data_IF_869324850732
#
_entry.id   IF_869324850732
#
_cell.length_a   1.000
_cell.length_b   1.000
_cell.length_c   1.000
_cell.angle_alpha   90.00
_cell.angle_beta   90.00
_cell.angle_gamma   90.00
#
_symmetry.space_group_name_H-M   'P 1'
#
loop_
_entity.id
_entity.type
_entity.pdbx_description
1 polymer ?
#
# COMPACT_ATOMS: atom_id res chain seq x y z
N UNK A 1 10.71 11.82 -27.67
CA UNK A 1 10.13 10.90 -28.32
C UNK A 1 10.05 9.83 -27.75
N UNK A 2 9.32 8.96 -26.85
CA UNK A 2 9.93 7.58 -26.41
C UNK A 2 9.45 6.63 -27.40
N UNK A 3 9.92 5.36 -27.34
CA UNK A 3 9.60 4.61 -28.75
C UNK A 3 8.93 3.45 -26.99
N UNK A 4 8.16 2.55 -27.33
CA UNK A 4 7.39 1.24 -26.92
C UNK A 4 6.76 0.68 -27.40
N UNK A 5 6.18 -0.24 -26.24
CA UNK A 5 4.73 -1.06 -27.02
C UNK A 5 3.65 -0.44 -26.45
N UNK A 6 2.83 0.14 -27.41
CA UNK A 6 1.30 0.21 -26.86
C UNK A 6 0.86 -1.46 -26.90
N UNK A 7 0.01 -1.40 -25.60
CA UNK A 7 -0.72 -2.32 -25.42
C UNK A 7 -2.06 -1.92 -25.55
N UNK A 8 -2.99 -3.00 -26.22
CA UNK A 8 -4.00 -2.59 -26.21
C UNK A 8 -5.20 -3.56 -25.46
N UNK A 9 -5.19 -3.52 -24.74
CA UNK A 9 -6.71 -4.28 -23.58
C UNK A 9 -7.97 -3.75 -24.36
N UNK A 10 -8.82 -4.88 -24.31
CA UNK A 10 -10.16 -4.95 -24.26
C UNK A 10 -11.53 -4.22 -23.31
N UNK A 11 -10.98 -4.79 -22.31
CA UNK A 11 -11.48 -4.02 -21.11
C UNK A 11 -10.83 -3.12 -20.51
N UNK A 12 -9.62 -2.36 -20.72
CA UNK A 12 -8.78 -0.89 -20.06
C UNK A 12 -8.22 -0.04 -21.02
N UNK A 13 -7.20 1.09 -20.59
CA UNK A 13 -6.79 2.00 -21.56
C UNK A 13 -5.79 1.17 -22.08
N UNK A 14 -5.36 2.10 -23.46
CA UNK A 14 -4.00 1.38 -23.60
C UNK A 14 -2.67 2.06 -23.17
N UNK A 15 -1.75 1.04 -22.44
CA UNK A 15 -0.43 1.54 -21.77
C UNK A 15 0.69 1.30 -22.82
N UNK A 16 1.23 2.00 -22.09
CA UNK A 16 2.74 2.05 -23.09
C UNK A 16 4.03 1.58 -22.05
N UNK A 17 4.05 0.57 -22.46
CA UNK A 17 5.71 -0.31 -22.17
C UNK A 17 7.18 0.38 -22.89
N UNK A 18 7.36 1.64 -22.25
CA UNK A 18 8.41 2.53 -22.86
C UNK A 18 9.71 2.62 -22.29
N UNK A 19 10.91 3.28 -22.05
CA UNK A 19 12.15 3.51 -21.39
C UNK A 19 11.59 4.03 -19.95
N UNK A 20 10.44 4.95 -19.85
CA UNK A 20 10.34 4.99 -18.45
C UNK A 20 9.40 4.10 -17.55
N UNK A 21 8.92 3.14 -18.38
CA UNK A 21 7.86 2.25 -17.92
C UNK A 21 8.70 1.13 -16.47
N UNK A 22 8.45 1.30 -15.47
CA UNK A 22 8.40 0.19 -14.32
C UNK A 22 7.57 -0.84 -13.87
N UNK A 23 7.80 -2.07 -14.60
CA UNK A 23 7.30 -3.00 -14.19
C UNK A 23 7.52 -3.47 -12.30
N UNK A 24 6.66 -3.88 -11.85
CA UNK A 24 6.38 -4.83 -10.73
C UNK A 24 6.35 -5.94 -10.15
N UNK A 25 6.50 -6.66 -9.33
CA UNK A 25 6.33 -8.05 -9.24
C UNK A 25 6.04 -7.87 -7.46
N UNK A 26 4.96 -8.71 -6.81
CA UNK A 26 5.01 -8.92 -5.48
C UNK A 26 5.39 -10.16 -5.41
N UNK A 27 6.92 -10.25 -4.80
CA UNK A 27 7.74 -11.31 -4.49
C UNK A 27 7.33 -11.48 -3.32
N UNK A 28 6.76 -11.20 -2.59
CA UNK A 28 5.97 -11.64 -1.25
C UNK A 28 4.65 -11.15 -0.77
N UNK A 29 3.69 -11.63 0.18
CA UNK A 29 3.20 -10.80 1.14
C UNK A 29 2.83 -11.77 2.14
N UNK A 30 2.34 -11.16 3.36
CA UNK A 30 2.21 -11.56 4.58
C UNK A 30 0.73 -10.41 5.06
N UNK A 31 -0.24 -11.92 5.12
CA UNK A 31 -1.39 -11.00 5.71
C UNK A 31 -1.93 -10.46 7.21
N UNK A 32 -0.57 -11.00 7.96
CA UNK A 32 -0.63 -11.02 9.76
C UNK A 32 0.61 -11.84 10.46
N UNK A 33 0.91 -11.32 11.16
CA UNK A 33 2.41 -11.71 12.00
C UNK A 33 3.49 -11.23 11.23
N UNK A 34 3.67 -10.08 11.14
CA UNK A 34 4.92 -9.32 10.69
C UNK A 34 5.21 -9.18 11.30
N UNK A 35 6.96 -9.43 11.19
CA UNK A 35 7.67 -9.13 12.40
C UNK A 35 9.50 -8.82 11.77
N UNK A 36 9.76 -7.82 12.82
CA UNK A 36 10.85 -7.05 12.57
C UNK A 36 11.87 -8.09 10.60
N UNK A 37 12.12 -8.58 11.60
CA UNK A 37 12.77 -9.57 10.53
C UNK A 37 11.69 -10.83 9.61
N UNK A 38 11.24 -10.53 8.43
CA UNK A 38 10.25 -10.94 7.53
C UNK A 38 10.10 -12.39 7.00
N UNK A 39 11.80 -12.88 6.92
CA UNK A 39 11.85 -13.85 6.13
C UNK A 39 11.03 -13.29 4.18
N UNK A 40 11.15 -12.41 4.22
CA UNK A 40 10.77 -12.66 2.43
C UNK A 40 12.50 -11.20 2.32
N UNK A 41 12.88 -11.56 0.61
CA UNK A 41 13.90 -11.46 0.64
C UNK A 41 13.76 -10.48 -1.01
N UNK A 42 14.77 -9.25 -1.29
CA UNK A 42 14.81 -9.15 -2.35
C UNK A 42 15.59 -9.59 -3.10
N UNK A 43 16.21 -10.08 -4.32
CA UNK A 43 16.99 -10.84 -5.02
C UNK A 43 18.10 -9.36 -5.59
N UNK A 44 19.33 -9.95 -5.79
CA UNK A 44 20.36 -9.15 -6.04
C UNK A 44 19.91 -8.27 -7.53
N UNK A 45 20.12 -7.08 -7.62
CA UNK A 45 20.12 -6.41 -8.43
C UNK A 45 18.73 -6.08 -8.58
N UNK A 46 17.86 -5.67 -7.95
CA UNK A 46 16.69 -5.28 -7.55
C UNK A 46 16.55 -3.94 -6.72
N UNK A 47 15.57 -3.34 -6.99
CA UNK A 47 14.78 -2.42 -6.16
C UNK A 47 13.61 -2.64 -5.68
N UNK A 48 13.24 -2.50 -4.46
CA UNK A 48 12.05 -3.04 -4.11
C UNK A 48 11.46 -1.66 -3.39
N UNK A 49 9.95 -1.84 -2.72
CA UNK A 49 8.85 -0.94 -2.07
C UNK A 49 8.39 -2.00 -1.08
N UNK A 50 8.44 -1.74 0.42
CA UNK A 50 7.67 -2.36 1.28
C UNK A 50 5.89 -2.11 1.46
N UNK A 51 5.21 -2.16 1.67
CA UNK A 51 3.72 -1.91 1.51
C UNK A 51 3.26 -1.99 3.04
N UNK A 52 3.26 -1.23 4.24
CA UNK A 52 2.54 -1.95 5.29
C UNK A 52 1.16 -1.08 5.12
N UNK A 53 0.25 -2.33 5.54
CA UNK A 53 -1.00 -1.50 5.61
C UNK A 53 -1.72 -0.62 6.74
N UNK A 54 -0.75 -0.92 8.09
CA UNK A 54 -0.83 -0.01 9.68
C UNK A 54 0.25 -0.15 10.49
N UNK A 55 1.58 0.38 9.26
CA UNK A 55 2.65 0.90 9.60
C UNK A 55 2.63 1.85 10.40
N UNK A 56 1.76 2.52 10.80
CA UNK A 56 2.17 3.51 12.17
C UNK A 56 1.27 3.37 12.88
N UNK A 57 1.47 3.86 14.28
CA UNK A 57 0.90 3.74 15.74
C UNK A 57 0.95 4.49 17.06
N UNK A 58 -0.07 4.31 17.89
CA UNK A 58 0.38 4.05 19.72
C UNK A 58 0.39 3.10 20.12
N UNK A 59 1.05 2.48 20.99
CA UNK A 59 0.92 1.59 22.13
C UNK A 59 0.22 2.12 23.46
N UNK A 60 -0.55 1.27 23.67
CA UNK A 60 -1.01 1.17 25.53
C UNK A 60 -0.47 0.87 26.25
N UNK A 61 -0.46 0.91 27.63
CA UNK A 61 -0.35 0.10 28.62
C UNK A 61 -2.01 0.17 29.80
N UNK A 62 -1.67 -0.70 30.57
CA UNK A 62 -2.20 -0.39 32.00
C UNK A 62 -1.67 0.45 33.25
N UNK A 63 -1.87 1.31 33.49
CA UNK A 63 -1.46 1.91 35.25
C UNK A 63 -1.61 1.19 36.47
N UNK A 64 -1.33 1.57 37.25
CA UNK A 64 -1.64 0.69 38.64
C UNK A 64 -3.49 1.08 39.20
N UNK A 65 -3.96 2.17 38.18
CA UNK A 65 -5.14 2.47 38.62
C UNK A 65 -6.61 1.40 37.42
N UNK A 66 -5.69 0.92 36.39
CA UNK A 66 -6.75 -0.02 35.68
C UNK A 66 -6.91 1.24 34.45
N UNK A 67 -6.12 1.91 34.11
CA UNK A 67 -6.59 2.92 32.68
C UNK A 67 -5.25 3.32 32.09
N UNK A 68 -5.92 3.00 30.68
CA UNK A 68 -4.46 3.29 29.18
C UNK A 68 -4.00 4.17 29.21
N UNK A 69 -2.60 4.06 29.37
CA UNK A 69 -1.59 5.00 29.31
C UNK A 69 -0.84 4.87 27.56
N UNK A 70 -0.41 5.92 27.10
CA UNK A 70 0.66 5.99 26.10
C UNK A 70 1.97 5.85 26.43
N UNK A 71 2.56 4.47 26.01
CA UNK A 71 3.78 4.36 26.46
C UNK A 71 4.83 4.09 25.16
N UNK A 72 4.52 4.22 24.09
CA UNK A 72 5.19 4.05 22.97
C UNK A 72 4.28 4.60 21.70
N UNK A 73 5.17 4.60 20.52
CA UNK A 73 4.69 4.70 19.01
C UNK A 73 5.61 3.89 18.00
N UNK A 74 4.65 3.25 16.78
CA UNK A 74 5.76 3.01 16.16
C UNK A 74 5.89 3.61 14.85
N UNK A 75 6.73 3.45 14.22
CA UNK A 75 7.11 4.09 12.89
C UNK A 75 8.06 3.22 11.78
N UNK A 76 8.12 1.94 11.55
CA UNK A 76 8.92 1.19 11.12
C UNK A 76 9.75 1.37 9.78
N UNK A 77 10.52 1.64 9.46
CA UNK A 77 11.40 1.56 8.61
C UNK A 77 11.78 0.48 7.86
N UNK A 78 11.30 0.11 6.70
CA UNK A 78 11.69 -0.80 5.84
C UNK A 78 13.42 -0.62 5.51
N UNK A 79 13.98 -1.72 5.43
CA UNK A 79 15.66 -1.90 5.13
C UNK A 79 15.52 -2.95 4.57
N UNK A 80 16.88 -3.32 3.43
CA UNK A 80 17.40 -4.51 3.55
C UNK A 80 18.64 -4.59 4.34
N UNK A 81 18.73 -5.64 5.03
CA UNK A 81 20.15 -6.52 5.84
C UNK A 81 21.20 -6.85 4.55
N UNK A 82 22.21 -7.46 5.11
CA UNK A 82 23.42 -7.76 4.41
C UNK A 82 23.25 -8.95 3.46
N UNK A 83 21.80 -9.75 3.69
CA UNK A 83 21.18 -10.66 2.96
C UNK A 83 20.51 -10.18 1.85
N UNK A 84 20.17 -9.11 2.06
CA UNK A 84 19.30 -8.56 1.40
C UNK A 84 17.81 -8.68 2.08
N UNK A 85 17.55 -9.77 3.24
CA UNK A 85 16.14 -9.50 3.81
C UNK A 85 15.39 -8.51 4.09
N UNK A 86 14.40 -8.11 3.53
CA UNK A 86 12.97 -6.99 4.15
C UNK A 86 13.36 -7.18 5.81
N UNK A 87 14.12 -6.37 6.25
CA UNK A 87 13.92 -5.90 7.70
C UNK A 87 12.98 -4.69 7.91
N UNK A 88 12.57 -4.37 9.31
CA UNK A 88 12.36 -2.96 10.00
C UNK A 88 13.43 -2.43 11.01
N UNK A 89 13.52 -1.46 11.02
CA UNK A 89 14.36 -0.26 12.26
C UNK A 89 12.80 0.46 12.78
N UNK A 90 12.94 1.13 13.67
CA UNK A 90 12.48 2.32 14.21
C UNK A 90 12.84 3.47 13.52
N UNK A 91 11.92 4.18 12.93
CA UNK A 91 12.26 5.65 12.61
C UNK A 91 12.10 6.92 13.54
N UNK A 92 11.99 8.08 13.10
CA UNK A 92 12.65 9.30 13.96
C UNK A 92 11.41 9.26 15.03
N UNK A 93 10.19 8.41 14.74
CA UNK A 93 9.06 8.79 15.64
C UNK A 93 8.44 7.61 16.40
N UNK A 94 9.12 6.41 16.42
CA UNK A 94 9.48 5.80 17.44
C UNK A 94 9.74 5.62 18.53
N UNK A 95 9.17 5.46 19.75
CA UNK A 95 9.56 5.85 20.41
C UNK A 95 9.20 4.45 21.77
N UNK A 96 9.98 4.12 22.55
CA UNK A 96 9.78 3.08 23.92
C UNK A 96 10.06 1.99 23.48
N UNK A 97 9.85 0.95 24.27
CA UNK A 97 9.91 -0.69 24.24
C UNK A 97 9.18 -1.12 25.26
N UNK A 98 8.02 -1.78 25.03
CA UNK A 98 6.78 -2.20 26.37
C UNK A 98 6.83 -3.67 26.19
N UNK A 99 5.88 -3.91 26.78
CA UNK A 99 5.82 -5.42 26.93
C UNK A 99 4.74 -6.07 26.08
N UNK A 100 4.11 -4.86 25.08
CA UNK A 100 3.30 -5.34 24.02
C UNK A 100 4.26 -5.33 22.80
N UNK A 101 5.13 -4.47 22.87
CA UNK A 101 6.06 -4.69 21.36
C UNK A 101 7.40 -4.72 22.34
N UNK A 102 7.91 -6.42 22.71
CA UNK A 102 9.00 -6.17 23.33
C UNK A 102 10.22 -6.62 22.54
N UNK A 103 10.22 -6.35 21.05
CA UNK A 103 11.13 -5.99 20.38
C UNK A 103 11.83 -4.82 20.15
N UNK A 104 13.29 -4.68 19.25
CA UNK A 104 13.62 -3.92 19.37
C UNK A 104 12.95 -2.92 18.43
N UNK A 105 12.23 -3.48 17.33
CA UNK A 105 11.15 -2.60 16.93
C UNK A 105 9.98 -2.56 16.93
N UNK A 106 9.41 -1.22 16.91
CA UNK A 106 7.83 -1.25 17.28
C UNK A 106 6.91 -1.34 15.94
N UNK A 107 6.55 -2.51 15.60
CA UNK A 107 5.78 -3.09 14.57
C UNK A 107 4.41 -3.15 14.93
N UNK A 108 3.37 -3.58 14.14
CA UNK A 108 2.10 -3.84 14.85
C UNK A 108 2.27 -5.31 13.95
N UNK A 109 1.94 -6.75 14.68
CA UNK A 109 2.06 -7.43 13.48
C UNK A 109 0.50 -8.35 12.83
N UNK A 110 -0.48 -7.29 13.28
CA UNK A 110 -1.88 -7.77 12.82
C UNK A 110 -2.02 -6.48 11.46
N UNK A 111 -1.16 -6.49 10.32
CA UNK A 111 -1.04 -5.88 9.31
C UNK A 111 -0.23 -6.61 8.04
N UNK A 112 -1.07 -6.17 6.87
CA UNK A 112 -0.49 -6.66 5.67
C UNK A 112 0.63 -5.89 5.05
N UNK A 113 1.64 -6.93 4.88
CA UNK A 113 2.66 -6.17 4.69
C UNK A 113 2.61 -7.53 2.54
N UNK A 114 3.49 -6.11 1.88
CA UNK A 114 3.14 -6.58 0.59
C UNK A 114 4.93 -5.66 0.41
N UNK A 115 5.86 -7.20 -0.24
CA UNK A 115 7.11 -6.77 -0.43
C UNK A 115 6.91 -6.59 -2.50
N UNK A 116 7.00 -5.79 -3.12
CA UNK A 116 7.17 -5.48 -4.12
C UNK A 116 8.49 -4.84 -5.07
N UNK A 117 9.04 -6.07 -6.03
CA UNK A 117 10.20 -5.99 -6.61
C UNK A 117 10.23 -5.64 -7.84
N UNK A 118 11.43 -5.12 -8.47
CA UNK A 118 11.54 -4.62 -9.60
C UNK A 118 12.97 -4.75 -9.99
N UNK A 119 13.67 -5.14 -11.59
CA UNK A 119 15.08 -5.08 -11.63
C UNK A 119 15.27 -3.43 -11.61
N UNK A 120 16.82 -3.45 -11.30
CA UNK A 120 17.20 -1.95 -11.35
C UNK A 120 17.93 -2.19 -13.13
N UNK A 121 17.49 -0.69 -13.37
CA UNK A 121 18.26 -0.46 -14.32
C UNK A 121 19.80 -0.86 -14.69
N UNK A 122 20.01 -1.29 -15.70
CA UNK A 122 21.61 -2.39 -15.63
C UNK A 122 21.27 -2.35 -17.70
N UNK A 123 22.61 -2.30 -17.93
CA UNK A 123 23.30 -2.53 -19.27
C UNK A 123 22.57 -4.12 -19.44
N UNK A 124 21.89 -4.30 -20.85
CA UNK A 124 21.39 -5.20 -21.14
C UNK A 124 22.41 -6.30 -21.96
N UNK A 125 22.89 -7.29 -21.10
CA UNK A 125 23.45 -8.70 -21.11
C UNK A 125 22.26 -9.75 -21.28
N UNK A 126 22.41 -10.35 -22.89
CA UNK A 126 21.84 -11.28 -22.81
C UNK A 126 20.34 -11.70 -24.39
N UNK A 127 19.71 -12.03 -23.85
CA UNK A 127 18.60 -12.50 -24.64
C UNK A 127 17.16 -11.57 -24.88
N UNK A 128 16.83 -10.87 -24.69
CA UNK A 128 15.90 -9.72 -24.82
C UNK A 128 15.08 -8.73 -26.15
N UNK A 129 13.86 -8.19 -26.04
CA UNK A 129 13.50 -7.53 -26.70
C UNK A 129 14.17 -6.34 -26.06
N UNK A 130 14.78 -5.58 -26.99
CA UNK A 130 15.66 -3.64 -26.65
C UNK A 130 14.40 -3.06 -27.83
N UNK A 131 14.15 -2.09 -27.40
CA UNK A 131 14.11 -1.11 -28.21
C UNK A 131 15.10 0.15 -28.22
N UNK A 132 15.56 0.47 -29.06
CA UNK A 132 16.51 1.28 -29.44
C UNK A 132 16.32 2.75 -30.16
N UNK A 133 16.10 3.70 -29.43
CA UNK A 133 16.14 5.38 -29.92
C UNK A 133 15.79 5.99 -28.46
N UNK A 134 16.57 7.07 -28.84
CA UNK A 134 16.74 8.32 -28.11
C UNK A 134 16.89 7.79 -26.37
N UNK A 135 17.78 7.61 -25.56
CA UNK A 135 18.03 7.71 -24.23
C UNK A 135 17.24 7.11 -23.46
N UNK A 136 16.49 6.13 -23.70
CA UNK A 136 15.34 5.44 -22.61
C UNK A 136 15.14 4.36 -23.08
N UNK A 137 15.70 2.73 -22.48
CA UNK A 137 15.85 1.71 -22.54
C UNK A 137 14.89 0.85 -22.13
N UNK A 138 14.00 0.54 -22.54
CA UNK A 138 12.73 -0.79 -21.89
C UNK A 138 13.90 -1.87 -22.31
N UNK A 139 13.80 -2.67 -21.07
CA UNK A 139 14.31 -3.83 -21.16
C UNK A 139 13.39 -4.72 -20.33
N UNK A 140 12.80 -5.88 -21.29
CA UNK A 140 12.61 -7.01 -20.79
C UNK A 140 13.38 -8.38 -20.89
N UNK A 141 14.36 -8.77 -19.35
CA UNK A 141 14.92 -9.18 -19.50
C UNK A 141 14.53 -11.20 -18.63
N UNK A 142 15.97 -11.36 -18.49
CA UNK A 142 15.73 -13.16 -17.66
C UNK A 142 15.04 -12.82 -16.23
N UNK A 143 15.68 -11.69 -15.57
CA UNK A 143 14.83 -11.11 -14.51
C UNK A 143 13.80 -10.45 -14.36
N UNK A 144 12.58 -9.73 -15.47
CA UNK A 144 11.70 -9.25 -15.51
C UNK A 144 10.76 -9.73 -15.10
N UNK A 145 9.83 -9.79 -13.77
CA UNK A 145 8.24 -10.31 -13.72
C UNK A 145 7.21 -9.58 -13.63
N UNK A 146 6.09 -9.93 -13.82
CA UNK A 146 4.93 -8.84 -13.91
C UNK A 146 3.92 -9.40 -12.59
N UNK A 147 3.20 -8.39 -11.98
CA UNK A 147 2.19 -8.95 -11.18
C UNK A 147 0.65 -8.38 -11.91
N UNK A 148 0.23 -9.12 -12.18
CA UNK A 148 -1.37 -9.43 -13.31
C UNK A 148 -2.46 -8.73 -12.10
N UNK A 149 -3.16 -7.95 -13.06
CA UNK A 149 -4.54 -7.66 -12.48
C UNK A 149 -5.53 -8.89 -12.83
N UNK A 150 -6.17 -9.24 -11.46
CA UNK A 150 -6.91 -10.60 -11.17
C UNK A 150 -8.71 -9.67 -11.28
N UNK A 151 -8.62 -9.06 -11.27
CA UNK A 151 -10.09 -8.16 -10.77
C UNK A 151 -9.78 -6.79 -11.10
N UNK A 152 -10.80 -6.03 -11.65
CA UNK A 152 -10.93 -4.85 -11.41
C UNK A 152 -12.58 -4.30 -11.71
N UNK A 153 -12.75 -3.56 -11.46
CA UNK A 153 -14.77 -2.92 -11.21
C UNK A 153 -14.51 -1.72 -10.23
N UNK A 154 -15.89 -1.49 -10.33
CA UNK A 154 -16.42 -0.64 -8.98
C UNK A 154 -16.78 -1.23 -7.75
N UNK A 155 -16.85 -1.08 -6.82
CA UNK A 155 -17.33 -1.31 -5.52
C UNK A 155 -18.18 -0.53 -4.43
N UNK A 156 -18.62 -0.91 -3.83
CA UNK A 156 -19.11 -0.04 -2.93
C UNK A 156 -18.42 -0.29 -1.66
N UNK A 157 -17.75 0.64 -0.89
CA UNK A 157 -17.50 0.05 0.94
C UNK A 157 -18.67 1.15 1.42
N UNK A 158 -18.87 0.25 2.65
CA UNK A 158 -20.51 0.87 3.25
C UNK A 158 -20.14 0.67 5.12
N UNK A 159 -20.36 1.19 5.84
CA UNK A 159 -20.38 1.27 7.13
C UNK A 159 -20.10 -0.51 7.67
N UNK A 160 -20.74 -1.32 6.78
CA UNK A 160 -21.05 -2.82 7.15
C UNK A 160 -19.75 -3.52 7.01
N UNK A 161 -18.87 -2.89 5.88
CA UNK A 161 -17.53 -3.18 6.08
C UNK A 161 -17.63 -4.23 4.15
N UNK A 162 -16.24 -3.96 3.71
CA UNK A 162 -16.25 -4.63 2.06
C UNK A 162 -14.55 -5.39 2.75
N UNK A 163 -14.78 -6.70 1.72
CA UNK A 163 -13.64 -7.49 2.02
C UNK A 163 -13.45 -7.90 0.62
N UNK A 164 -12.17 -8.00 0.32
CA UNK A 164 -11.85 -8.54 -0.86
C UNK A 164 -12.27 -9.66 -1.49
N UNK A 165 -13.08 -10.86 -0.11
CA UNK A 165 -13.61 -12.44 -0.56
C UNK A 165 -14.95 -11.64 -0.76
N UNK A 166 -15.63 -10.57 -1.22
CA UNK A 166 -16.88 -10.09 -1.75
C UNK A 166 -16.62 -10.23 -3.84
N UNK A 167 -15.23 -10.05 -3.95
CA UNK A 167 -15.13 -10.57 -5.58
C UNK A 167 -14.82 -11.91 -5.84
N UNK A 168 -14.32 -12.67 -4.89
CA UNK A 168 -13.99 -14.00 -5.11
C UNK A 168 -13.27 -14.72 -3.75
N UNK A 169 -14.39 -15.62 -3.03
CA UNK A 169 -13.71 -16.26 -2.00
C UNK A 169 -12.48 -16.94 -1.42
N UNK A 170 -11.40 -16.98 -2.43
CA UNK A 170 -10.25 -17.36 -2.62
C UNK A 170 -9.47 -16.40 -2.43
N UNK A 171 -9.25 -14.74 -2.75
CA UNK A 171 -9.00 -13.69 -2.70
C UNK A 171 -8.80 -13.39 -1.31
N UNK A 172 -7.59 -13.31 -0.65
CA UNK A 172 -7.38 -12.41 1.20
C UNK A 172 -6.19 -11.68 0.89
N UNK A 173 -5.88 -11.15 1.85
CA UNK A 173 -5.02 -10.60 2.13
C UNK A 173 -3.48 -10.96 2.15
N UNK A 174 -3.59 -12.10 2.15
CA UNK A 174 -2.25 -13.13 2.00
C UNK A 174 -1.85 -13.42 0.76
N UNK A 175 -2.61 -13.29 -0.87
CA UNK A 175 -2.52 -13.39 -2.04
C UNK A 175 -3.02 -12.22 -3.01
N UNK A 176 -3.36 -11.65 -2.77
CA UNK A 176 -4.23 -10.29 -3.38
C UNK A 176 -3.56 -8.34 -2.74
N UNK A 177 -3.21 -7.72 -3.23
CA UNK A 177 -2.84 -6.52 -2.87
C UNK A 177 -3.99 -5.87 -4.16
N UNK A 178 -4.61 -4.52 -3.22
CA UNK A 178 -6.12 -3.83 -3.76
C UNK A 178 -5.56 -2.04 -3.90
N UNK A 179 -5.69 -1.65 -5.00
CA UNK A 179 -5.32 -0.33 -5.10
C UNK A 179 -7.26 0.16 -5.07
N UNK A 180 -7.06 1.99 -4.21
CA UNK A 180 -8.53 2.37 -4.75
C UNK A 180 -8.67 3.70 -5.15
N UNK A 181 -9.60 4.01 -6.66
CA UNK A 181 -10.02 5.06 -6.36
C UNK A 181 -11.17 5.72 -5.88
N UNK A 182 -10.56 6.60 -5.61
CA UNK A 182 -12.13 7.83 -4.51
C UNK A 182 -12.20 9.19 -5.50
N UNK A 183 -13.48 9.47 -5.74
CA UNK A 183 -13.73 11.08 -5.91
C UNK A 183 -13.86 11.57 -4.57
N UNK A 184 -15.14 11.66 -3.55
CA UNK A 184 -15.22 12.03 -2.50
C UNK A 184 -14.46 12.16 -1.62
N UNK A 185 -13.88 13.86 -1.64
CA UNK A 185 -12.89 14.37 -0.99
C UNK A 185 -13.35 14.41 1.09
N UNK A 186 -14.82 14.13 0.99
CA UNK A 186 -15.41 14.16 2.47
C UNK A 186 -15.26 12.89 3.26
N UNK A 187 -14.69 11.78 2.51
CA UNK A 187 -14.64 9.89 3.17
C UNK A 187 -13.61 10.10 2.99
N UNK A 188 -12.81 8.75 3.72
CA UNK A 188 -11.72 7.82 3.08
C UNK A 188 -11.86 6.22 3.59
N UNK A 189 -11.57 5.40 2.85
CA UNK A 189 -11.36 4.41 3.33
C UNK A 189 -10.15 3.87 4.09
N UNK A 190 -10.65 3.76 5.44
CA UNK A 190 -10.14 3.14 6.74
C UNK A 190 -10.67 1.43 7.04
N UNK A 191 -9.83 1.30 7.91
CA UNK A 191 -10.09 -0.10 8.59
C UNK A 191 -10.90 -0.57 9.59
N UNK A 192 -11.54 -0.95 9.61
CA UNK A 192 -12.68 -1.75 10.60
C UNK A 192 -11.58 -2.23 11.81
N UNK A 193 -11.73 -1.50 12.65
CA UNK A 193 -11.14 -1.60 14.39
C UNK A 193 -12.25 -2.57 15.10
N UNK A 194 -13.51 -3.00 15.14
CA UNK A 194 -14.35 -4.04 15.84
C UNK A 194 -13.02 -5.21 16.35
N UNK A 195 -13.41 -5.70 17.42
CA UNK A 195 -12.82 -6.51 17.75
C UNK A 195 -12.72 -8.09 16.80
N UNK A 196 -13.92 -8.45 16.58
CA UNK A 196 -14.34 -9.45 15.42
C UNK A 196 -13.14 -9.62 13.66
N UNK A 197 -13.38 -8.41 13.38
CA UNK A 197 -12.33 -7.49 12.09
C UNK A 197 -10.91 -7.68 12.04
N UNK A 198 -10.37 -7.59 13.73
CA UNK A 198 -8.89 -7.25 13.70
C UNK A 198 -7.70 -8.03 13.48
N UNK A 199 -8.21 -9.39 12.40
CA UNK A 199 -7.45 -10.30 12.37
C UNK A 199 -7.88 -9.90 10.08
N UNK A 200 -9.23 -10.11 9.92
CA UNK A 200 -9.28 -9.94 8.59
C UNK A 200 -9.79 -8.09 8.22
N UNK A 201 -8.44 -7.66 7.26
CA UNK A 201 -8.80 -6.50 6.87
C UNK A 201 -9.70 -6.17 6.27
N UNK A 202 -10.89 -5.54 7.08
CA UNK A 202 -12.34 -4.95 6.34
C UNK A 202 -11.98 -3.18 6.41
N UNK A 203 -12.59 -3.08 4.88
CA UNK A 203 -12.43 -1.44 4.55
C UNK A 203 -13.47 -1.18 4.90
N UNK A 204 -14.09 0.21 5.91
CA UNK A 204 -15.00 0.73 6.37
C UNK A 204 -14.75 2.49 5.85
N UNK A 205 -15.43 3.38 5.49
CA UNK A 205 -15.83 4.49 5.22
C UNK A 205 -15.69 5.39 6.47
N UNK A 206 -14.31 6.25 6.27
CA UNK A 206 -14.35 7.06 7.29
C UNK A 206 -14.64 8.52 7.22
N UNK A 207 -15.13 9.92 7.69
CA UNK A 207 -15.53 10.88 7.53
C UNK A 207 -14.00 11.73 7.41
N UNK A 208 -14.28 13.29 7.18
CA UNK A 208 -13.07 13.95 7.17
C UNK A 208 -12.93 14.39 8.76
N UNK A 209 -13.97 14.07 9.35
CA UNK A 209 -13.79 14.31 11.16
C UNK A 209 -12.96 12.90 11.65
N UNK A 210 -12.64 12.14 11.24
CA UNK A 210 -12.62 11.03 11.56
C UNK A 210 -13.25 10.00 11.99
N UNK A 211 -14.37 10.43 12.44
CA UNK A 211 -15.56 9.10 12.25
C UNK A 211 -15.76 8.31 11.39
N UNK A 212 -16.30 7.01 11.74
CA UNK A 212 -16.88 5.86 10.79
C UNK A 212 -18.46 6.62 10.18
N UNK A 213 -17.87 7.16 9.05
CA UNK A 213 -19.29 7.06 8.77
C UNK A 213 -20.48 6.33 7.45
N UNK A 214 -21.67 6.68 7.66
CA UNK A 214 -22.65 5.98 7.02
C UNK A 214 -22.79 6.26 5.46
N UNK A 215 -21.87 7.25 4.99
CA UNK A 215 -21.95 7.02 3.27
C UNK A 215 -21.19 6.06 2.74
N UNK A 216 -21.83 5.86 1.79
CA UNK A 216 -21.19 4.71 0.97
C UNK A 216 -19.66 5.08 -0.21
N UNK A 217 -18.72 4.82 0.13
CA UNK A 217 -18.09 5.03 -1.20
C UNK A 217 -18.06 4.11 -2.50
N UNK A 218 -18.49 4.92 -3.09
CA UNK A 218 -18.30 4.29 -4.78
C UNK A 218 -17.05 4.82 -4.67
N UNK A 219 -15.87 3.26 -4.99
CA UNK A 219 -14.61 3.32 -5.28
C UNK A 219 -14.50 2.47 -6.92
N UNK A 220 -13.72 3.19 -7.69
CA UNK A 220 -12.97 1.78 -8.60
C UNK A 220 -12.07 1.18 -8.12
N UNK A 221 -11.80 0.00 -8.19
CA UNK A 221 -10.63 -1.01 -7.01
C UNK A 221 -10.10 -1.44 -8.56
N UNK A 222 -8.35 -1.99 -8.62
CA UNK A 222 -8.30 -2.75 -9.36
C UNK A 222 -7.10 -3.85 -8.46
N UNK A 223 -7.23 -5.08 -8.65
CA UNK A 223 -6.44 -6.32 -7.52
C UNK A 223 -5.33 -6.81 -8.46
N UNK A 224 -4.17 -6.91 -7.64
CA UNK A 224 -3.39 -7.48 -8.22
C UNK A 224 -3.03 -9.03 -7.73
N UNK A 225 -2.92 -10.26 -8.18
CA UNK A 225 -2.83 -11.46 -7.49
C UNK A 225 -1.14 -11.76 -7.52
N UNK A 226 -0.98 -12.83 -6.78
CA UNK A 226 0.14 -13.97 -6.69
C UNK A 226 -0.26 -14.63 -7.03
N UNK A 227 -1.71 -15.07 -7.71
CA UNK A 227 -1.93 -15.80 -8.87
C UNK A 227 -1.22 -16.13 -10.38
N UNK A 228 -1.03 -17.63 -10.62
CA UNK A 228 -1.11 -17.73 -11.92
C UNK A 228 -1.58 -17.03 -13.15
N UNK A 229 -0.87 -16.44 -14.44
CA UNK A 229 -1.14 -15.57 -15.68
C UNK A 229 -2.07 -16.36 -16.33
N UNK A 230 -3.58 -15.61 -16.42
CA UNK A 230 -4.15 -15.96 -17.41
C UNK A 230 -3.54 -16.08 -18.87
N UNK A 231 -3.69 -17.34 -19.38
CA UNK A 231 -3.06 -17.34 -20.85
C UNK A 231 -4.49 -17.32 -21.57
N UNK A 232 -3.98 -16.22 -22.41
CA UNK A 232 -5.19 -15.63 -23.54
C UNK A 232 -4.47 -16.20 -24.53
N UNK A 233 -5.91 -17.02 -25.22
CA UNK A 233 -5.36 -17.27 -26.68
C UNK A 233 -4.98 -16.68 -27.86
N UNK A 234 -4.53 -15.42 -28.12
CA UNK A 234 -3.93 -14.87 -28.86
C UNK A 234 -3.17 -13.41 -27.90
N UNK A 235 -2.58 -12.91 -28.61
CA UNK A 235 -1.87 -11.82 -27.83
C UNK A 235 -0.79 -12.05 -27.92
N UNK A 236 0.42 -11.25 -27.35
CA UNK A 236 2.00 -11.02 -27.16
C UNK A 236 2.55 -12.11 -25.47
N UNK A 237 3.09 -13.05 -25.53
CA UNK A 237 3.22 -13.60 -24.42
C UNK A 237 5.13 -13.66 -24.40
N UNK A 238 5.55 -13.30 -22.49
CA UNK A 238 6.44 -13.81 -22.60
C UNK A 238 6.66 -14.35 -21.43
N UNK A 239 7.89 -15.46 -21.99
CA UNK A 239 8.11 -16.85 -21.16
C UNK A 239 9.39 -16.96 -20.34
N UNK A 240 9.14 -17.42 -19.18
CA UNK A 240 10.57 -17.37 -18.45
C UNK A 240 10.68 -18.59 -18.42
N UNK A 241 11.69 -19.23 -18.57
CA UNK A 241 11.83 -21.17 -17.78
C UNK A 241 10.76 -22.09 -18.36
N UNK A 242 9.50 -21.83 -19.44
CA UNK A 242 8.61 -22.60 -19.93
C UNK A 242 8.01 -22.03 -19.17
N UNK A 243 7.47 -20.88 -18.11
CA UNK A 243 6.54 -20.03 -17.76
C UNK A 243 6.27 -19.18 -18.31
N UNK A 244 4.98 -18.48 -18.37
CA UNK A 244 4.05 -17.58 -19.11
C UNK A 244 4.43 -16.42 -17.89
N UNK A 245 5.45 -15.24 -17.99
CA UNK A 245 5.41 -14.36 -17.19
C UNK A 245 4.92 -12.74 -16.82
N UNK A 246 4.31 -13.41 -18.78
CA UNK A 246 3.71 -12.04 -19.19
C UNK A 246 2.41 -12.61 -20.21
N UNK A 247 1.50 -12.00 -20.32
CA UNK A 247 0.50 -11.90 -21.56
C UNK A 247 -0.55 -10.68 -21.66
N UNK A 248 -0.09 -9.82 -23.36
CA UNK A 248 -0.78 -8.84 -23.36
C UNK A 248 -2.14 -8.60 -23.47
N UNK A 249 -2.75 -9.55 -22.82
CA UNK A 249 -4.29 -9.71 -22.70
C UNK A 249 -4.55 -9.13 -21.37
N UNK A 250 -3.81 -9.35 -20.34
CA UNK A 250 -3.78 -9.08 -18.90
C UNK A 250 -3.14 -7.63 -18.69
N UNK A 251 -3.42 -7.01 -17.74
CA UNK A 251 -3.17 -5.85 -17.33
C UNK A 251 -2.30 -6.03 -16.39
N UNK A 252 -0.89 -5.54 -16.13
CA UNK A 252 -0.20 -5.37 -15.17
C UNK A 252 0.35 -4.30 -14.38
N UNK A 253 0.95 -4.65 -13.12
CA UNK A 253 1.86 -3.51 -12.34
C UNK A 253 2.45 -2.76 -12.49
N UNK A 254 2.61 -1.40 -13.49
CA UNK A 254 3.16 -0.35 -14.26
C UNK A 254 2.89 1.01 -13.22
N UNK A 255 4.33 1.41 -13.62
CA UNK A 255 4.76 3.24 -13.83
C UNK A 255 4.01 3.56 -11.87
N UNK A 256 4.28 2.92 -10.95
CA UNK A 256 4.01 3.90 -9.41
C UNK A 256 4.80 4.86 -8.95
N UNK A 257 4.32 5.75 -8.83
CA UNK A 257 5.16 7.11 -8.19
C UNK A 257 4.92 6.76 -6.47
N UNK A 258 6.41 7.11 -6.08
CA UNK A 258 6.23 6.92 -4.55
C UNK A 258 6.40 8.42 -4.11
N UNK A 259 5.30 8.54 -3.02
CA UNK A 259 5.24 10.02 -2.61
C UNK A 259 5.66 10.09 -0.99
N UNK A 260 5.35 10.86 -0.33
CA UNK A 260 5.62 11.16 1.15
C UNK A 260 5.15 11.63 1.35
N UNK A 261 4.48 12.03 2.71
CA UNK A 261 3.40 12.97 3.42
C UNK A 261 3.61 13.72 4.42
N UNK A 262 5.08 13.33 4.96
CA UNK A 262 5.43 13.95 6.01
C UNK A 262 5.89 15.69 6.24
N UNK A 263 5.93 16.04 4.77
CA UNK A 263 6.49 17.43 4.52
C UNK A 263 5.16 18.27 4.67
N UNK A 264 3.85 17.46 4.92
CA UNK A 264 2.64 18.64 4.37
C UNK A 264 2.00 18.47 5.34
N UNK A 265 1.06 19.24 6.07
CA UNK A 265 0.18 19.29 6.95
C UNK A 265 -1.28 18.61 6.80
N UNK A 266 -1.23 17.40 7.79
CA UNK A 266 -2.67 17.14 7.79
C UNK A 266 -4.18 17.59 7.29
N UNK A 267 -4.81 16.45 6.07
CA UNK A 267 -6.03 17.63 5.31
C UNK A 267 -5.08 17.96 3.80
N UNK A 268 -4.22 18.44 3.75
CA UNK A 268 -3.75 19.72 2.76
C UNK A 268 -3.66 18.13 1.08
N UNK A 269 -4.93 18.69 0.68
CA UNK A 269 -4.71 18.17 -0.58
C UNK A 269 -3.37 18.34 -2.52
N UNK A 270 -2.85 17.29 -2.26
CA UNK A 270 -1.43 17.14 -3.24
C UNK A 270 -2.23 16.69 -4.49
N UNK A 271 -1.66 17.21 -5.79
CA UNK A 271 -1.36 16.48 -6.74
C UNK A 271 -0.09 16.01 -6.22
N UNK A 272 0.19 14.57 -7.30
CA UNK A 272 1.07 13.65 -7.82
C UNK A 272 1.70 14.12 -8.71
N UNK A 273 2.67 14.36 -8.84
CA UNK A 273 3.52 14.54 -10.48
C UNK A 273 3.49 13.30 -10.73
N UNK A 274 3.41 13.18 -12.52
CA UNK A 274 3.19 12.04 -13.01
C UNK A 274 1.99 10.99 -13.09
N UNK A 275 1.22 11.74 -11.72
CA UNK A 275 -0.50 11.28 -11.99
C UNK A 275 -1.32 11.53 -12.36
N UNK A 276 -2.01 11.58 -12.79
CA UNK A 276 -3.26 12.30 -12.90
C UNK A 276 -4.72 11.65 -12.46
N UNK A 277 -4.81 10.29 -11.88
CA UNK A 277 -6.21 10.44 -11.04
C UNK A 277 -5.41 9.11 -10.23
N UNK A 278 -5.46 9.74 -8.81
CA UNK A 278 -4.18 9.28 -7.90
C UNK A 278 -5.07 7.77 -7.05
N UNK A 279 -4.74 6.37 -7.09
CA UNK A 279 -4.99 5.39 -6.52
C UNK A 279 -3.74 4.75 -5.37
N UNK A 280 -4.39 4.60 -4.99
CA UNK A 280 -3.74 4.01 -3.38
C UNK A 280 -3.96 3.04 -2.39
N UNK A 281 -3.62 1.90 -2.45
CA UNK A 281 -3.87 0.88 -1.25
C UNK A 281 -3.78 1.47 0.46
N UNK A 282 -5.13 0.95 0.67
CA UNK A 282 -4.82 1.48 2.44
C UNK A 282 -3.80 1.39 2.98
N UNK A 283 -3.42 2.48 3.47
CA UNK A 283 -1.98 2.61 3.99
C UNK A 283 -2.50 3.26 5.85
N UNK A 284 -1.36 3.21 6.58
CA UNK A 284 -1.55 4.55 7.73
C UNK A 284 0.15 4.98 8.04
N UNK A 285 -0.23 6.27 7.45
CA UNK A 285 1.09 6.71 7.29
C UNK A 285 1.49 7.43 8.05
N UNK A 286 0.96 7.64 9.23
CA UNK A 286 1.53 8.12 10.71
C UNK A 286 0.18 7.76 11.74
N UNK A 287 0.14 8.59 12.73
CA UNK A 287 -0.51 8.57 14.44
C UNK A 287 -1.14 9.83 15.23
N UNK A 288 -2.00 9.67 14.98
CA UNK A 288 -2.54 11.04 16.22
C UNK A 288 -3.57 10.53 17.44
N UNK A 289 -3.20 11.11 18.21
CA UNK A 289 -3.85 10.88 19.38
C UNK A 289 -4.50 12.37 19.95
N UNK A 290 -5.97 12.45 20.31
CA UNK A 290 -6.72 13.38 20.45
C UNK A 290 -7.34 13.61 21.93
N UNK A 291 -7.25 14.17 22.77
CA UNK A 291 -7.41 14.32 23.94
C UNK A 291 -8.53 15.01 24.08
N UNK A 292 -9.72 14.24 25.38
CA UNK A 292 -10.97 14.71 25.25
C UNK A 292 -11.00 14.45 26.70
N UNK A 293 -12.24 15.13 27.22
CA UNK A 293 -12.18 15.42 28.82
C UNK A 293 -12.27 14.14 29.98
N UNK A 294 -12.62 13.10 29.31
CA UNK A 294 -12.68 11.95 29.89
C UNK A 294 -11.96 10.68 29.01
N UNK A 295 -10.46 10.87 28.63
CA UNK A 295 -10.02 10.31 27.85
C UNK A 295 -9.45 10.72 26.21
N UNK A 296 -9.83 10.03 25.37
CA UNK A 296 -9.51 10.47 23.81
C UNK A 296 -9.15 9.53 22.86
N UNK A 297 -8.93 9.78 22.03
CA UNK A 297 -9.03 8.97 20.74
C UNK A 297 -7.70 8.53 20.21
N UNK A 298 -6.85 7.17 20.06
CA UNK A 298 -6.06 6.72 19.04
C UNK A 298 -6.65 7.02 17.48
N UNK A 299 -6.06 7.54 16.71
CA UNK A 299 -5.88 7.80 15.76
C UNK A 299 -5.25 7.16 14.47
N UNK A 300 -5.26 6.21 13.12
CA UNK A 300 -4.58 6.45 12.46
C UNK A 300 -4.43 7.51 11.46
N UNK A 301 -3.38 7.88 11.02
CA UNK A 301 -3.45 9.07 9.82
C UNK A 301 -3.39 8.32 8.26
N UNK A 302 -4.59 8.31 8.00
CA UNK A 302 -4.82 7.79 6.41
C UNK A 302 -4.86 8.48 5.52
N UNK A 303 -4.94 8.05 4.06
CA UNK A 303 -5.21 8.73 3.00
C UNK A 303 -6.69 8.67 2.29
N UNK A 304 -7.02 10.09 2.28
CA UNK A 304 -8.35 10.40 1.14
C UNK A 304 -7.65 10.94 -0.29
N UNK A 305 -8.88 10.93 -1.24
CA UNK A 305 -8.85 11.79 -2.59
C UNK A 305 -10.10 12.64 -3.04
N UNK A 306 -9.66 13.52 -3.75
CA UNK A 306 -10.84 13.73 -4.20
C UNK A 306 -11.08 13.45 -6.07
N UNK A 307 -10.40 12.49 -6.49
CA UNK A 307 -10.22 12.09 -7.76
C UNK A 307 -9.14 12.83 -8.78
N UNK A 308 -8.49 13.66 -7.88
CA UNK A 308 -7.16 14.23 -9.32
C UNK A 308 -5.73 14.57 -8.00
N UNK A 309 -6.16 14.41 -6.45
CA UNK A 309 -5.09 14.65 -5.51
C UNK A 309 -5.51 14.19 -4.52
N UNK A 310 -4.37 13.82 -3.41
CA UNK A 310 -4.20 13.31 -2.10
C UNK A 310 -4.20 13.97 -1.04
N UNK A 311 -4.72 13.68 0.17
CA UNK A 311 -4.33 14.44 1.45
C UNK A 311 -4.12 12.97 2.34
N UNK A 312 -3.51 13.47 3.49
CA UNK A 312 -3.69 13.00 4.58
C UNK A 312 -5.04 13.50 5.31
N UNK A 313 -5.49 12.39 6.30
CA UNK A 313 -7.01 12.46 6.73
C UNK A 313 -7.08 11.73 8.40
N UNK A 314 -7.51 11.54 9.30
CA UNK A 314 -7.10 11.33 10.40
C UNK A 314 -8.70 10.21 10.51
N UNK A 315 -8.47 8.85 11.00
CA UNK A 315 -9.50 7.81 11.16
C UNK A 315 -9.46 7.37 12.65
N UNK A 316 -10.34 7.50 13.18
CA UNK A 316 -10.17 7.23 14.95
C UNK A 316 -10.31 5.69 15.02
N UNK A 317 -9.86 5.38 15.71
CA UNK A 317 -9.43 3.62 15.66
C UNK A 317 -10.89 3.54 17.62
N UNK A 318 -10.18 3.35 17.92
CA UNK A 318 -10.39 3.17 19.40
C UNK A 318 -10.00 4.67 20.27
N UNK A 319 -11.07 4.43 21.32
CA UNK A 319 -11.52 4.97 22.12
C UNK A 319 -10.51 4.83 23.69
N UNK A 320 -9.46 5.51 23.96
CA UNK A 320 -8.68 5.37 25.36
C UNK A 320 -9.70 6.55 26.75
N UNK A 321 -9.69 5.94 27.87
CA UNK A 321 -10.56 5.78 29.03
C UNK A 321 -9.75 7.28 29.48
N UNK A 322 -8.63 7.35 29.70
CA UNK A 322 -7.65 8.56 30.57
C UNK A 322 -6.35 8.50 29.79
N UNK A 323 -5.37 9.52 30.13
CA UNK A 323 -4.00 9.63 29.59
C UNK A 323 -2.91 10.37 30.77
N UNK A 324 -1.76 9.70 31.41
CA UNK A 324 -0.69 10.02 31.93
C UNK A 324 0.17 10.24 30.84
N UNK A 325 1.25 11.33 30.29
CA UNK A 325 1.94 11.42 29.31
C UNK A 325 3.64 11.30 29.67
N UNK A 326 3.56 10.39 28.28
CA UNK A 326 5.12 10.20 28.17
C UNK A 326 5.40 10.48 26.81
N UNK A 327 4.93 10.85 26.08
CA UNK A 327 4.94 10.74 24.67
C UNK A 327 5.55 12.51 24.49
N UNK A 328 6.81 13.16 23.67
CA UNK A 328 6.80 13.95 23.29
C UNK A 328 5.91 14.73 22.31
N UNK A 329 5.11 14.30 21.42
CA UNK A 329 3.88 14.57 20.31
C UNK A 329 2.51 13.92 20.56
N UNK A 330 2.32 14.39 19.84
CA UNK A 330 0.34 14.06 19.86
C UNK A 330 -0.26 13.70 19.00
N UNK A 331 0.92 14.10 17.36
CA UNK A 331 0.43 13.57 16.15
C UNK A 331 2.11 12.93 15.21
N UNK A 332 2.19 12.79 14.87
CA UNK A 332 2.76 12.53 13.21
C UNK A 332 2.62 12.21 11.82
N UNK A 333 3.32 12.26 11.31
CA UNK A 333 3.69 11.63 9.80
C UNK A 333 4.64 11.15 9.43
N UNK A 334 4.72 10.17 8.81
CA UNK A 334 5.90 8.96 8.90
C UNK A 334 6.73 9.07 7.18
N UNK A 335 7.61 9.59 7.32
CA UNK A 335 8.52 9.09 6.03
C UNK A 335 8.33 8.28 5.32
N UNK A 336 7.70 7.55 5.52
CA UNK A 336 7.22 6.01 4.24
C UNK A 336 6.80 6.37 3.63
N UNK A 337 7.52 6.16 2.18
CA UNK A 337 6.77 6.43 1.06
C UNK A 337 5.07 5.63 0.70
N UNK A 338 4.37 6.63 -0.04
CA UNK A 338 3.25 5.42 -0.67
C UNK A 338 3.14 5.34 -1.62
N UNK A 339 3.05 4.07 -2.26
CA UNK A 339 2.96 3.76 -3.72
C UNK A 339 1.98 4.24 -4.39
N UNK A 340 1.64 4.82 -5.04
CA UNK A 340 0.33 5.80 -6.01
C UNK A 340 0.54 5.08 -7.17
N UNK A 341 -0.67 4.58 -8.20
CA UNK A 341 -1.01 4.53 -9.17
C UNK A 341 -1.75 5.42 -9.91
N UNK A 342 -1.59 5.56 -11.19
CA UNK A 342 -2.56 6.61 -12.11
C UNK A 342 -3.47 5.25 -12.76
N UNK A 343 -5.14 5.90 -12.22
CA UNK A 343 -6.12 4.93 -12.41
C UNK A 343 -6.32 4.55 -13.96
N UNK A 344 -5.66 6.01 -14.45
CA UNK A 344 -6.26 6.31 -15.98
C UNK A 344 -5.57 4.97 -16.89
N UNK A 345 -4.64 4.72 -15.90
CA UNK A 345 -3.69 2.80 -16.63
C UNK A 345 -4.46 1.59 -16.54
N UNK A 346 -6.04 1.70 -15.88
CA UNK A 346 -6.35 0.61 -15.78
C UNK A 346 -8.12 1.01 -15.57
N UNK A 347 -8.70 2.08 -15.83
CA UNK A 347 -10.15 2.54 -16.38
C UNK A 347 -9.75 3.49 -17.56
N UNK A 348 -11.17 3.34 -17.84
CA UNK A 348 -11.56 4.61 -19.06
C UNK A 348 -12.19 5.46 -18.03
N UNK A 349 -12.31 6.81 -18.12
CA UNK A 349 -13.11 7.95 -17.30
C UNK A 349 -13.93 8.67 -18.11
#
# INVERSE_FOLDING_TARGET
>A
MSFGIKVFTKTGPAYNLDGNCTSMFISGALGSYVYPKTGLYVPEGYDYYAHLSHACGFADEFDETDANVIVASADPIAYLDEHRQLCFRNGKNAIGQTEHFPSDVNLNPRQQLVLLTWPKPAHANGYGILFNGVNSFFQINQNTNFSNVIWKGDVEITNRGWRIQNINPSLTHHNSFIFFYCEDPTISIGRSWKLGDRDDIIYIPYDHNGGVSNKTIKAKAVVFGVSQIKTSQYGLRIYKNKRVVYDSCNEVLINPVFARFDQYEVGHMKSIQGIKRPMFARVCVGAQYIIQSNGGWFCDIGLRSNGYQLSTTVQKTFKAWWLESELPFSSFVSEQPVMILDAENYFKF
#
